data_IF_080369242111
#
_entry.id   IF_080369242111
#
_cell.length_a   1.000
_cell.length_b   1.000
_cell.length_c   1.000
_cell.angle_alpha   90.00
_cell.angle_beta   90.00
_cell.angle_gamma   90.00
#
_symmetry.space_group_name_H-M   'P 1'
#
loop_
_entity.id
_entity.type
_entity.pdbx_description
1 polymer ?
#
# COMPACT_ATOMS: atom_id res chain seq x y z
N UNK A 1 7.81 -16.59 10.95
CA UNK A 1 8.56 -17.36 11.39
C UNK A 1 9.76 -17.00 11.55
N UNK A 2 10.71 -16.03 11.19
CA UNK A 2 11.39 -15.31 11.57
C UNK A 2 11.92 -14.50 12.12
N UNK A 3 10.83 -14.15 13.09
CA UNK A 3 11.32 -13.27 14.35
C UNK A 3 10.71 -11.87 13.51
N UNK A 4 9.62 -11.81 12.70
CA UNK A 4 9.51 -10.06 12.33
C UNK A 4 8.64 -10.26 13.17
N UNK A 5 8.22 -8.76 14.04
CA UNK A 5 7.11 -8.31 14.62
C UNK A 5 6.08 -7.67 13.46
N UNK A 6 6.95 -6.22 12.87
CA UNK A 6 6.74 -5.35 11.96
C UNK A 6 7.54 -5.33 10.69
N UNK A 7 6.15 -5.42 9.64
CA UNK A 7 6.41 -5.91 8.21
C UNK A 7 6.23 -4.40 7.46
N UNK A 8 6.79 -3.64 6.78
CA UNK A 8 6.69 -2.73 6.13
C UNK A 8 6.33 -3.34 4.83
N UNK A 9 5.35 -3.23 3.55
CA UNK A 9 4.89 -3.60 2.58
C UNK A 9 4.82 -1.87 1.65
N UNK A 10 5.58 -1.55 1.02
CA UNK A 10 5.81 -0.34 0.08
C UNK A 10 5.64 -0.75 -1.12
N UNK A 11 4.46 0.30 -2.03
CA UNK A 11 3.98 0.04 -2.88
C UNK A 11 3.58 1.07 -3.83
N UNK A 12 3.64 0.85 -4.91
CA UNK A 12 2.76 2.02 -6.10
C UNK A 12 1.93 1.28 -7.24
N UNK A 13 1.04 1.67 -6.20
CA UNK A 13 -0.49 0.84 -6.86
C UNK A 13 -1.44 1.40 -7.63
N UNK A 14 -1.63 1.41 -8.51
CA UNK A 14 -3.11 2.25 -9.44
C UNK A 14 -4.26 1.90 -9.34
N UNK A 15 -5.10 3.12 -9.36
CA UNK A 15 -6.78 2.73 -9.64
C UNK A 15 -6.93 1.56 -10.50
N UNK A 16 -8.30 0.55 -10.17
CA UNK A 16 -8.74 0.11 -11.10
C UNK A 16 -8.20 -1.59 -10.87
N UNK A 17 -6.89 -1.43 -10.36
CA UNK A 17 -5.96 -2.84 -10.75
C UNK A 17 -5.84 -3.37 -8.99
N UNK A 18 -5.26 -3.10 -8.53
CA UNK A 18 -5.48 -3.74 -7.18
C UNK A 18 -6.35 -3.52 -5.96
N UNK A 19 -7.11 -2.03 -6.16
CA UNK A 19 -7.37 -1.29 -5.25
C UNK A 19 -8.72 -2.55 -3.85
N UNK A 20 -9.52 -2.91 -4.88
CA UNK A 20 -10.03 -3.82 -4.01
C UNK A 20 -9.58 -4.52 -3.22
N UNK A 21 -8.30 -5.05 -3.24
CA UNK A 21 -7.17 -6.13 -2.42
C UNK A 21 -6.96 -5.11 -1.33
N UNK A 22 -6.78 -3.86 -1.55
CA UNK A 22 -5.46 -3.20 -0.88
C UNK A 22 -6.71 -3.30 0.63
N UNK A 23 -7.15 -3.31 0.88
CA UNK A 23 -7.63 -3.06 2.46
C UNK A 23 -7.92 -4.56 3.27
N UNK A 24 -7.47 -5.29 1.86
CA UNK A 24 -7.26 -6.87 2.50
C UNK A 24 -5.83 -7.36 2.83
N UNK A 25 -5.31 -6.86 1.89
CA UNK A 25 -3.56 -7.82 1.71
C UNK A 25 -2.44 -7.42 3.18
N UNK A 26 -2.71 -6.38 3.70
CA UNK A 26 -2.42 -6.60 4.84
C UNK A 26 -2.67 -6.89 5.93
N UNK A 27 -4.06 -6.91 6.30
CA UNK A 27 -4.65 -7.28 7.16
C UNK A 27 -4.79 -8.92 7.09
N UNK A 28 -4.74 -9.35 6.50
CA UNK A 28 -4.61 -11.33 6.10
C UNK A 28 -3.44 -11.34 6.07
N UNK A 29 -1.93 -10.46 5.90
CA UNK A 29 -0.70 -10.96 6.09
C UNK A 29 -0.58 -11.07 7.53
N UNK A 30 -1.02 -9.94 8.38
CA UNK A 30 -0.90 -9.55 10.08
C UNK A 30 -1.43 -10.97 10.47
N UNK A 31 -2.45 -11.22 10.29
CA UNK A 31 -3.45 -12.59 10.63
C UNK A 31 -2.80 -13.88 10.45
N UNK A 32 -2.18 -14.20 9.28
CA UNK A 32 -1.37 -15.51 8.65
C UNK A 32 -0.33 -15.65 9.74
N UNK A 33 0.48 -14.20 9.83
CA UNK A 33 2.06 -14.34 10.75
C UNK A 33 2.08 -14.04 11.59
N UNK A 34 1.07 -13.61 12.46
CA UNK A 34 1.26 -12.72 14.18
C UNK A 34 2.20 -11.57 13.68
N UNK A 35 2.03 -11.18 12.93
CA UNK A 35 2.71 -9.55 13.01
C UNK A 35 1.96 -8.34 12.46
N UNK A 36 2.66 -7.01 13.36
CA UNK A 36 1.95 -6.01 12.32
C UNK A 36 2.56 -5.93 10.88
N UNK A 37 2.07 -5.51 9.74
CA UNK A 37 1.74 -5.35 8.43
C UNK A 37 1.18 -3.39 8.16
N UNK A 38 2.54 -3.11 7.76
CA UNK A 38 1.96 -1.55 7.36
C UNK A 38 1.94 -1.67 5.59
N UNK A 39 0.55 -1.26 4.96
CA UNK A 39 0.81 -0.96 4.34
C UNK A 39 1.23 0.16 3.17
N UNK A 40 2.46 0.59 2.63
CA UNK A 40 2.69 2.10 2.60
C UNK A 40 2.26 2.22 0.86
N UNK A 41 1.21 2.81 0.05
CA UNK A 41 1.07 3.06 -0.86
C UNK A 41 1.33 4.21 -1.33
N UNK A 42 1.84 4.83 -2.89
CA UNK A 42 2.01 5.84 -3.46
C UNK A 42 0.33 6.68 -3.69
N UNK A 43 0.86 7.96 -3.34
CA UNK A 43 -0.48 8.78 -3.36
C UNK A 43 -0.49 9.82 -4.55
N UNK A 44 -0.91 10.16 -5.60
CA UNK A 44 -0.81 11.09 -6.73
C UNK A 44 -1.22 10.69 -7.71
N UNK A 45 -0.77 11.63 -8.82
CA UNK A 45 -1.01 11.04 -10.09
C UNK A 45 0.44 11.77 -11.20
N UNK A 46 0.94 10.60 -11.93
CA UNK A 46 2.01 10.85 -12.40
C UNK A 46 1.47 11.05 -14.01
N UNK A 47 2.48 12.34 -14.05
CA UNK A 47 2.18 12.66 -15.61
C UNK A 47 3.86 12.77 -15.70
N UNK A 48 4.28 11.96 -17.27
CA UNK A 48 6.33 12.22 -17.69
C UNK A 48 6.23 12.93 -18.28
N UNK A 49 6.71 13.99 -18.40
CA UNK A 49 7.43 14.95 -19.59
C UNK A 49 7.42 14.48 -20.71
N UNK A 50 7.83 13.10 -20.96
CA UNK A 50 8.00 12.87 -22.05
C UNK A 50 7.82 11.29 -22.40
N UNK A 51 6.89 11.05 -23.65
CA UNK A 51 6.24 9.58 -23.66
C UNK A 51 6.99 8.40 -23.66
N UNK A 52 6.52 7.39 -22.73
CA UNK A 52 7.51 6.14 -22.76
C UNK A 52 6.78 4.90 -22.84
N UNK A 53 7.54 3.57 -23.36
CA UNK A 53 6.77 2.65 -23.68
C UNK A 53 7.31 1.71 -22.86
N UNK A 54 6.23 0.73 -22.54
CA UNK A 54 6.78 -0.91 -22.10
C UNK A 54 7.55 -1.42 -22.82
N UNK A 55 7.72 -1.36 -24.31
CA UNK A 55 8.41 -2.62 -24.96
C UNK A 55 7.56 -3.62 -25.86
N UNK A 56 5.98 -3.86 -25.03
CA UNK A 56 5.01 -4.43 -25.81
C UNK A 56 4.57 -4.34 -26.49
N UNK A 57 5.16 -3.51 -27.58
CA UNK A 57 4.75 -3.19 -29.25
C UNK A 57 3.28 -1.55 -29.08
N UNK A 58 3.08 -1.39 -27.78
CA UNK A 58 1.91 -0.47 -27.65
C UNK A 58 2.08 0.69 -27.69
N UNK A 59 1.86 1.99 -28.40
CA UNK A 59 1.63 3.39 -28.56
C UNK A 59 2.79 3.39 -26.82
N UNK A 60 3.48 4.52 -27.28
CA UNK A 60 3.80 5.35 -26.13
C UNK A 60 2.83 6.31 -25.27
N UNK A 61 3.44 6.56 -23.69
CA UNK A 61 2.20 7.56 -23.37
C UNK A 61 2.91 8.24 -22.02
N UNK A 62 2.18 9.26 -21.95
CA UNK A 62 3.25 10.01 -20.87
C UNK A 62 2.27 10.10 -18.91
N UNK A 63 0.92 9.15 -19.45
CA UNK A 63 -0.09 9.23 -17.82
C UNK A 63 0.38 8.00 -18.01
N UNK A 64 0.86 8.03 -16.14
CA UNK A 64 0.70 6.09 -15.32
C UNK A 64 -0.63 6.12 -15.39
N UNK A 65 -1.19 7.04 -14.66
CA UNK A 65 -2.42 7.04 -13.72
C UNK A 65 -2.22 7.52 -12.85
N UNK A 66 -3.19 7.36 -11.41
CA UNK A 66 -3.28 7.76 -10.37
C UNK A 66 -3.25 6.84 -9.36
N UNK A 67 -2.04 7.12 -8.40
CA UNK A 67 -1.96 6.29 -7.35
C UNK A 67 -2.66 6.60 -6.27
N UNK A 68 -3.53 5.45 -5.57
CA UNK A 68 -4.82 5.61 -4.61
C UNK A 68 -4.45 5.74 -3.06
N UNK A 69 -3.10 5.84 -2.84
CA UNK A 69 -2.59 5.92 -1.82
C UNK A 69 -3.83 5.10 -0.71
N UNK A 70 -4.05 5.48 0.45
CA UNK A 70 -4.84 4.65 1.31
C UNK A 70 -3.85 3.73 2.51
N UNK A 71 -2.67 4.19 2.46
CA UNK A 71 -1.60 3.41 3.70
C UNK A 71 -2.27 3.38 4.84
N UNK A 72 -1.79 1.92 5.19
CA UNK A 72 -2.59 1.80 6.70
C UNK A 72 -1.38 0.60 7.51
N UNK A 73 -2.16 0.68 8.87
CA UNK A 73 -1.50 -0.53 9.40
C UNK A 73 -2.40 -1.31 10.22
N UNK A 74 -2.09 -2.66 9.59
CA UNK A 74 -2.68 -3.88 10.03
C UNK A 74 -2.21 -4.48 11.46
N UNK A 75 -3.32 -5.09 12.45
CA UNK A 75 -2.60 -5.52 13.48
C UNK A 75 -3.00 -7.49 13.50
N UNK A 76 -2.14 -8.27 14.41
CA UNK A 76 -2.47 -9.32 14.46
C UNK A 76 -3.80 -9.93 14.26
N UNK A 77 -4.54 -9.38 15.51
CA UNK A 77 -5.82 -9.38 15.59
C UNK A 77 -7.37 -8.60 14.71
N UNK A 78 -6.88 -8.68 13.33
CA UNK A 78 -7.51 -8.21 12.40
C UNK A 78 -7.72 -6.60 12.20
N UNK A 79 -7.66 -5.96 13.82
CA UNK A 79 -7.70 -4.35 13.40
C UNK A 79 -7.02 -3.83 12.72
N UNK A 80 -7.03 -2.70 12.09
CA UNK A 80 -6.42 -1.95 11.35
C UNK A 80 -6.73 -0.31 11.85
N UNK A 81 -5.53 0.67 11.67
CA UNK A 81 -5.86 1.88 11.40
C UNK A 81 -6.75 2.08 10.68
N UNK A 82 -7.53 3.59 10.28
CA UNK A 82 -8.29 4.44 8.93
C UNK A 82 -7.22 4.47 8.30
N UNK A 83 -7.44 4.20 6.98
CA UNK A 83 -6.64 4.48 5.73
C UNK A 83 -5.94 6.05 5.31
N UNK A 84 -5.01 6.37 5.05
CA UNK A 84 -4.33 7.74 4.45
C UNK A 84 -5.37 7.89 3.91
N UNK A 85 -5.13 9.51 3.11
CA UNK A 85 -5.83 10.27 2.02
C UNK A 85 -5.49 9.37 0.21
N UNK A 86 -6.95 9.11 -0.26
CA UNK A 86 -6.74 8.82 -1.57
C UNK A 86 -5.81 9.92 -2.56
N UNK A 87 -5.74 11.02 -2.34
CA UNK A 87 -5.12 11.94 -3.19
C UNK A 87 -4.39 13.05 -2.42
N UNK A 88 -4.00 13.16 -1.30
CA UNK A 88 -3.29 13.96 -0.45
C UNK A 88 -1.71 12.86 0.25
N UNK A 89 -0.47 13.37 -0.02
CA UNK A 89 0.31 12.95 0.96
C UNK A 89 0.14 13.05 2.85
N UNK A 90 0.41 12.04 3.25
CA UNK A 90 0.33 11.96 4.56
C UNK A 90 1.01 11.43 5.83
N UNK A 91 0.97 11.55 6.77
CA UNK A 91 1.59 11.07 7.94
C UNK A 91 0.73 10.12 8.76
N UNK A 92 0.82 8.64 8.89
CA UNK A 92 0.53 7.77 9.75
C UNK A 92 1.00 8.06 10.97
N UNK A 93 0.64 7.85 12.21
CA UNK A 93 1.28 7.52 13.83
C UNK A 93 0.56 6.82 14.49
N UNK A 94 1.01 6.07 15.00
CA UNK A 94 0.49 4.45 15.39
C UNK A 94 1.33 4.03 16.76
N UNK A 95 0.73 3.48 17.62
CA UNK A 95 0.98 2.71 19.13
C UNK A 95 1.13 1.75 18.54
N UNK A 96 2.39 0.68 18.54
CA UNK A 96 2.35 -0.74 18.29
C UNK A 96 2.28 -1.27 19.66
N UNK A 97 1.62 -2.29 20.34
CA UNK A 97 1.64 -3.28 21.32
C UNK A 97 2.00 -4.62 20.69
N UNK A 98 3.89 -4.62 20.49
CA UNK A 98 4.06 -5.84 19.88
C UNK A 98 3.99 -7.52 20.74
N UNK A 99 3.25 -7.16 22.30
CA UNK A 99 2.92 -8.14 22.62
C UNK A 99 1.48 -9.20 22.15
N UNK A 100 1.27 -8.22 21.11
CA UNK A 100 -0.07 -9.01 20.10
C UNK A 100 0.30 -9.97 19.35
N UNK A 101 2.33 -10.16 18.73
CA UNK A 101 2.13 -11.10 17.69
C UNK A 101 2.73 -12.30 18.65
#
# INVERSE_FOLDING_TARGET
MNGAEIVFNPSATVDGLSEPMWPIEARNAAIANHYFSVGINRVGTEIYPNEFTSGDGKPGHKNFGHFYGSSYIASPDASRTPGLSRTNDGLLIAELDLNLC
#
